data_IF_238202781220
#
_entry.id   IF_238202781220
#
_cell.length_a   1.000
_cell.length_b   1.000
_cell.length_c   1.000
_cell.angle_alpha   90.00
_cell.angle_beta   90.00
_cell.angle_gamma   90.00
#
_symmetry.space_group_name_H-M   'P 1'
#
loop_
_entity.id
_entity.type
_entity.pdbx_description
1 polymer ?
#
# COMPACT_ATOMS: atom_id res chain seq x y z
N UNK A 1 25.46 11.63 -2.25
CA UNK A 1 24.19 10.93 -1.00
C UNK A 1 23.20 9.91 -1.74
N UNK A 2 23.51 8.17 -1.85
CA UNK A 2 21.96 7.88 -2.71
C UNK A 2 21.14 7.47 -1.63
N UNK A 3 19.86 8.08 -1.72
CA UNK A 3 18.68 7.22 -1.01
C UNK A 3 17.67 7.64 -2.41
N UNK A 4 17.86 6.32 -2.76
CA UNK A 4 17.08 6.00 -3.78
C UNK A 4 15.60 6.12 -2.85
N UNK A 5 14.98 7.04 -3.41
CA UNK A 5 14.00 7.53 -3.09
C UNK A 5 12.33 6.75 -3.08
N UNK A 6 12.66 5.50 -2.82
CA UNK A 6 11.84 4.35 -2.78
C UNK A 6 11.79 3.89 -1.38
N UNK A 7 11.00 4.49 -0.32
CA UNK A 7 10.80 4.14 1.03
C UNK A 7 10.82 2.57 0.73
N UNK A 8 11.27 1.74 1.26
CA UNK A 8 11.17 0.28 1.81
C UNK A 8 10.17 -0.05 2.84
N UNK A 9 8.82 -0.43 2.05
CA UNK A 9 7.93 -0.60 3.03
C UNK A 9 7.56 -1.23 3.89
N UNK A 10 8.75 -2.12 5.12
CA UNK A 10 9.15 -2.87 5.93
C UNK A 10 9.91 -1.76 6.66
N UNK A 11 10.27 -0.89 6.70
CA UNK A 11 10.50 0.21 7.32
C UNK A 11 9.60 0.95 7.80
N UNK A 12 8.53 1.27 7.27
CA UNK A 12 7.38 2.28 7.30
C UNK A 12 6.60 1.48 8.75
N UNK A 13 6.56 2.08 10.05
CA UNK A 13 6.09 1.53 11.32
C UNK A 13 4.36 1.44 11.14
N UNK A 14 3.88 0.19 11.54
CA UNK A 14 2.54 0.10 11.28
C UNK A 14 1.26 0.65 11.96
N UNK A 15 1.47 1.73 12.28
CA UNK A 15 0.92 2.91 12.61
C UNK A 15 0.81 4.24 11.39
N UNK A 16 1.38 4.05 10.71
CA UNK A 16 0.92 4.92 9.30
C UNK A 16 -0.42 4.55 8.68
N UNK A 17 -0.99 5.18 8.66
CA UNK A 17 -2.27 5.30 7.85
C UNK A 17 -2.31 5.16 6.46
N UNK A 18 -3.46 5.01 5.90
CA UNK A 18 -3.79 4.62 4.72
C UNK A 18 -3.31 6.00 3.83
N UNK A 19 -2.87 6.89 4.15
CA UNK A 19 -2.41 7.88 3.28
C UNK A 19 -1.04 7.89 3.02
N UNK A 20 -0.24 7.56 4.32
CA UNK A 20 1.38 7.17 3.88
C UNK A 20 1.41 5.72 3.48
N UNK A 21 0.01 4.77 3.26
CA UNK A 21 0.61 3.99 2.13
C UNK A 21 0.39 4.14 0.99
N UNK A 22 -0.85 4.79 0.55
CA UNK A 22 -0.81 5.45 -0.63
C UNK A 22 0.43 6.49 -1.26
N UNK A 23 1.22 7.57 -0.20
CA UNK A 23 2.27 8.43 -0.73
C UNK A 23 3.48 7.10 -1.29
N UNK A 24 3.64 6.05 -0.45
CA UNK A 24 4.67 5.58 -0.66
C UNK A 24 4.64 4.82 -1.74
N UNK A 25 3.41 3.70 -2.08
CA UNK A 25 2.77 3.18 -3.03
C UNK A 25 3.13 3.97 -4.50
N UNK A 26 2.58 5.33 -4.79
CA UNK A 26 2.39 6.02 -5.63
C UNK A 26 1.70 5.49 -6.87
N UNK A 27 2.72 5.58 -8.02
CA UNK A 27 1.31 5.36 -9.21
C UNK A 27 1.37 3.38 -9.34
N UNK A 28 1.97 3.16 -8.43
CA UNK A 28 1.69 1.68 -8.12
C UNK A 28 0.36 1.30 -7.49
N UNK A 29 -0.14 2.18 -6.55
CA UNK A 29 -1.80 1.83 -5.91
C UNK A 29 -2.67 1.73 -7.11
N UNK A 30 -2.92 2.21 -8.21
CA UNK A 30 -4.24 1.57 -9.38
C UNK A 30 -3.98 0.24 -9.70
N UNK A 31 -3.02 0.04 -9.63
CA UNK A 31 -2.69 -1.89 -10.07
C UNK A 31 -3.03 -2.36 -8.93
N UNK A 32 -2.47 -2.50 -7.75
CA UNK A 32 -2.84 -2.85 -6.99
C UNK A 32 -3.75 -2.93 -6.09
N UNK A 33 -4.77 -1.89 -6.26
CA UNK A 33 -6.46 -1.99 -5.87
C UNK A 33 -7.08 -2.74 -7.00
N UNK A 34 -7.02 -2.80 -8.60
CA UNK A 34 -7.37 -3.65 -9.47
C UNK A 34 -6.91 -5.39 -8.90
N UNK A 35 -5.82 -5.41 -8.78
CA UNK A 35 -5.52 -6.61 -8.22
C UNK A 35 -6.14 -7.13 -6.73
N UNK A 36 -6.07 -6.42 -5.66
CA UNK A 36 -6.96 -6.52 -4.67
C UNK A 36 -8.85 -6.76 -4.79
N UNK A 37 -9.14 -6.16 -5.93
CA UNK A 37 -10.18 -5.94 -6.23
C UNK A 37 -10.84 -7.20 -7.18
N UNK A 38 -9.90 -7.86 -7.87
CA UNK A 38 -9.83 -9.35 -8.26
C UNK A 38 -10.11 -10.47 -7.11
N UNK A 39 -8.98 -10.15 -6.14
CA UNK A 39 -8.38 -11.60 -5.43
C UNK A 39 -8.67 -11.27 -3.60
N UNK A 40 -9.15 -10.09 -3.09
CA UNK A 40 -10.34 -9.86 -1.75
C UNK A 40 -10.90 -8.68 -2.30
N UNK A 41 -11.98 -8.89 -2.44
CA UNK A 41 -12.76 -8.21 -2.61
C UNK A 41 -13.70 -7.26 -1.56
N UNK A 42 -13.82 -8.28 -0.76
CA UNK A 42 -14.20 -8.27 0.52
C UNK A 42 -13.17 -7.44 1.82
N UNK A 43 -11.77 -7.13 1.01
CA UNK A 43 -10.67 -6.59 2.08
C UNK A 43 -10.98 -7.56 3.40
N UNK A 44 -10.84 -8.52 3.01
CA UNK A 44 -10.24 -9.73 4.35
C UNK A 44 -8.84 -9.52 4.93
N UNK A 45 -8.03 -9.22 3.80
CA UNK A 45 -6.53 -9.27 4.19
C UNK A 45 -6.25 -7.41 4.65
N UNK A 46 -6.63 -7.23 5.36
CA UNK A 46 -6.55 -5.42 6.09
C UNK A 46 -5.54 -5.14 7.14
N UNK A 47 -4.96 -6.07 7.49
CA UNK A 47 -4.53 -6.08 8.82
C UNK A 47 -2.88 -4.94 8.88
N UNK A 48 -2.49 -5.06 7.86
CA UNK A 48 -1.21 -4.50 7.26
C UNK A 48 -1.07 -3.45 6.21
N UNK A 49 -0.64 -2.64 6.49
CA UNK A 49 -0.46 -1.26 4.87
C UNK A 49 -1.74 -1.47 4.14
N UNK A 50 -3.27 -1.82 4.40
CA UNK A 50 -4.10 -1.87 3.75
C UNK A 50 -3.97 -1.12 2.40
N UNK A 51 -4.49 -2.12 1.09
CA UNK A 51 -5.07 -1.29 0.24
C UNK A 51 -6.36 -1.53 -0.17
N UNK A 52 -7.01 -0.66 0.02
CA UNK A 52 -8.27 -0.56 -0.59
C UNK A 52 -8.76 -1.14 -2.04
N UNK A 53 -9.86 -2.34 -2.36
CA UNK A 53 -10.42 -2.50 -3.38
C UNK A 53 -10.69 -1.13 -4.50
N UNK A 54 -11.16 -0.38 -3.71
CA UNK A 54 -11.76 0.39 -4.89
C UNK A 54 -12.99 1.19 -3.58
#
# INVERSE_FOLDING_TARGET
>A
RFSTGGTYLNFLTGDEGDERTAAALGNALPRLAGIKRAWDPQNVFRTNRNIRPG
#
